data_IF_876062049931
#
_entry.id   IF_876062049931
#
_cell.length_a   1.000
_cell.length_b   1.000
_cell.length_c   1.000
_cell.angle_alpha   90.00
_cell.angle_beta   90.00
_cell.angle_gamma   90.00
#
_symmetry.space_group_name_H-M   'P 1'
#
loop_
_entity.id
_entity.type
_entity.pdbx_description
1 polymer ?
#
# COMPACT_ATOMS: atom_id res chain seq x y z
N UNK A 1 -14.23 -9.73 -35.97
CA UNK A 1 -14.56 -8.99 -34.65
C UNK A 1 -13.78 -9.23 -33.78
N UNK A 2 -13.22 -10.25 -33.36
CA UNK A 2 -13.17 -10.71 -32.07
C UNK A 2 -10.83 -10.17 -32.50
N UNK A 3 -10.40 -10.11 -33.65
CA UNK A 3 -8.91 -9.66 -34.06
C UNK A 3 -8.93 -8.35 -34.19
N UNK A 4 -10.29 -7.80 -34.47
CA UNK A 4 -10.10 -6.27 -34.26
C UNK A 4 -9.89 -5.72 -33.04
N UNK A 5 -11.22 -6.17 -32.60
CA UNK A 5 -11.32 -6.08 -30.82
C UNK A 5 -9.57 -5.82 -30.09
N UNK A 6 -8.77 -6.98 -30.18
CA UNK A 6 -7.04 -7.36 -29.77
C UNK A 6 -6.54 -6.57 -30.47
N UNK A 7 -6.68 -5.82 -31.54
CA UNK A 7 -5.53 -4.56 -32.28
C UNK A 7 -5.78 -3.30 -31.49
N UNK A 8 -7.55 -3.01 -31.04
CA UNK A 8 -7.42 -1.98 -30.90
C UNK A 8 -7.37 -1.80 -29.55
N UNK A 9 -7.06 -2.92 -28.35
CA UNK A 9 -7.06 -2.83 -26.78
C UNK A 9 -5.12 -2.69 -27.05
N UNK A 10 -4.63 -3.01 -28.07
CA UNK A 10 -3.20 -3.29 -27.98
C UNK A 10 -2.60 -1.73 -27.99
N UNK A 11 -3.25 -0.91 -29.05
CA UNK A 11 -2.49 -0.02 -29.97
C UNK A 11 -2.63 1.64 -28.97
N UNK A 12 -3.69 1.52 -28.38
CA UNK A 12 -4.50 2.97 -27.74
C UNK A 12 -3.60 3.52 -26.16
N UNK A 13 -3.24 1.80 -25.29
CA UNK A 13 -2.40 2.38 -24.07
C UNK A 13 -0.89 2.83 -24.61
N UNK A 14 -0.54 1.82 -25.79
CA UNK A 14 1.17 1.58 -26.32
C UNK A 14 1.62 3.03 -26.87
N UNK A 15 1.18 3.56 -27.27
CA UNK A 15 1.16 4.75 -27.96
C UNK A 15 1.15 6.01 -26.70
N UNK A 16 0.46 5.97 -26.19
CA UNK A 16 0.45 6.81 -25.09
C UNK A 16 1.85 7.03 -24.02
N UNK A 17 2.08 5.95 -24.27
CA UNK A 17 3.32 5.69 -22.67
C UNK A 17 4.68 5.83 -23.74
N UNK A 18 4.83 5.21 -24.68
CA UNK A 18 5.64 5.69 -26.19
C UNK A 18 5.73 6.96 -26.05
N UNK A 19 5.25 7.97 -25.85
CA UNK A 19 4.78 9.30 -26.01
C UNK A 19 5.25 9.82 -24.59
N UNK A 20 4.92 9.38 -23.37
CA UNK A 20 4.97 10.02 -22.01
C UNK A 20 6.76 9.46 -22.07
N UNK A 21 7.76 8.27 -22.37
CA UNK A 21 8.79 7.56 -22.58
C UNK A 21 9.49 8.70 -23.11
N UNK A 22 9.20 8.92 -24.50
CA UNK A 22 9.96 9.83 -25.47
C UNK A 22 9.67 11.55 -24.85
N UNK A 23 8.99 11.93 -24.15
CA UNK A 23 8.84 13.61 -23.63
C UNK A 23 9.82 13.31 -22.50
N UNK A 24 9.87 12.57 -21.86
CA UNK A 24 10.55 12.53 -20.04
C UNK A 24 11.68 11.55 -19.87
N UNK A 25 12.43 11.25 -20.86
CA UNK A 25 13.49 10.15 -20.88
C UNK A 25 14.63 10.08 -19.73
N UNK A 26 14.77 11.11 -18.69
CA UNK A 26 15.68 10.61 -17.61
C UNK A 26 15.09 10.49 -16.22
N UNK A 27 13.60 11.01 -16.36
CA UNK A 27 12.88 11.24 -14.76
C UNK A 27 11.45 10.05 -14.62
N UNK A 28 11.55 8.95 -15.93
CA UNK A 28 10.54 8.53 -15.80
C UNK A 28 11.06 6.89 -15.39
N UNK A 29 12.22 6.71 -14.69
CA UNK A 29 12.66 5.17 -14.20
C UNK A 29 12.15 5.56 -12.42
N UNK A 30 10.71 5.83 -12.56
CA UNK A 30 10.47 5.72 -11.31
C UNK A 30 9.49 4.51 -10.97
N UNK A 31 9.70 3.52 -9.66
CA UNK A 31 9.27 2.29 -9.61
C UNK A 31 7.83 1.82 -9.91
N UNK A 32 6.92 3.08 -9.57
CA UNK A 32 5.81 3.29 -9.68
C UNK A 32 5.51 2.88 -11.57
N UNK A 33 6.44 3.06 -12.35
CA UNK A 33 6.34 3.94 -13.49
C UNK A 33 6.47 1.78 -14.44
N UNK A 34 7.72 2.02 -14.04
CA UNK A 34 8.04 0.61 -13.75
C UNK A 34 7.19 -0.82 -13.98
N UNK A 35 6.66 -0.91 -12.78
CA UNK A 35 5.76 -1.57 -12.35
C UNK A 35 4.71 -1.71 -13.38
N UNK A 36 3.62 -0.73 -13.80
CA UNK A 36 2.96 -0.32 -15.08
C UNK A 36 3.61 -0.88 -16.34
N UNK A 37 4.83 -0.59 -16.46
CA UNK A 37 5.16 -1.10 -18.20
C UNK A 37 5.87 -2.77 -17.81
N UNK A 38 5.80 -2.71 -16.89
CA UNK A 38 5.73 -4.58 -16.32
C UNK A 38 4.49 -4.95 -16.60
N UNK A 39 3.29 -4.66 -16.69
CA UNK A 39 2.23 -5.13 -16.13
C UNK A 39 1.61 -5.06 -17.62
N UNK A 40 2.19 -4.23 -18.52
CA UNK A 40 1.52 -4.20 -19.98
C UNK A 40 2.41 -5.17 -20.73
N UNK A 41 3.53 -5.10 -20.50
CA UNK A 41 4.17 -6.17 -21.43
C UNK A 41 3.92 -7.46 -21.43
N UNK A 42 3.67 -8.09 -19.87
CA UNK A 42 3.71 -9.33 -19.45
C UNK A 42 1.72 -9.28 -19.96
N UNK A 43 1.09 -8.50 -19.65
CA UNK A 43 -0.29 -8.63 -20.28
C UNK A 43 -0.34 -9.14 -21.79
N UNK A 44 0.66 -8.47 -22.43
CA UNK A 44 0.83 -8.79 -24.22
C UNK A 44 1.04 -10.24 -24.66
N UNK A 45 2.15 -10.51 -23.55
CA UNK A 45 3.18 -11.94 -23.40
C UNK A 45 2.08 -12.71 -23.28
N UNK A 46 1.08 -12.84 -22.18
CA UNK A 46 -0.30 -13.87 -21.92
C UNK A 46 -0.77 -14.27 -23.35
N UNK A 47 -1.40 -13.06 -23.53
CA UNK A 47 -2.74 -12.72 -24.70
C UNK A 47 -1.56 -13.46 -26.08
N UNK A 48 -0.21 -12.87 -26.21
CA UNK A 48 -0.10 -13.40 -27.75
C UNK A 48 0.18 -14.89 -28.19
N UNK A 49 -0.08 -15.10 -29.36
CA UNK A 49 -0.14 -16.94 -29.98
C UNK A 49 1.43 -16.91 -30.08
N UNK A 50 2.53 -17.55 -29.11
CA UNK A 50 4.15 -17.52 -29.27
C UNK A 50 4.38 -19.08 -29.73
N UNK A 51 3.03 -20.06 -30.10
CA UNK A 51 3.71 -21.36 -30.77
C UNK A 51 2.27 -21.70 -31.85
N UNK A 52 2.76 -22.11 -32.52
CA UNK A 52 2.22 -22.81 -33.86
C UNK A 52 1.24 -23.28 -33.29
N UNK A 53 1.35 -24.43 -32.51
CA UNK A 53 0.14 -24.81 -31.97
C UNK A 53 -0.87 -24.14 -31.04
N UNK A 54 -0.25 -22.95 -30.53
CA UNK A 54 -1.37 -22.46 -29.86
C UNK A 54 -2.22 -21.45 -30.84
N UNK A 55 -1.32 -21.03 -32.09
CA UNK A 55 -2.21 -20.29 -33.12
C UNK A 55 -3.32 -21.40 -33.62
N UNK A 56 -3.73 -22.66 -33.28
CA UNK A 56 -4.61 -23.43 -34.43
C UNK A 56 -5.45 -23.96 -33.62
N UNK A 57 -5.03 -24.18 -31.82
CA UNK A 57 -5.73 -24.76 -30.75
C UNK A 57 -6.05 -23.87 -29.93
N UNK A 58 -5.64 -22.55 -29.70
CA UNK A 58 -6.04 -21.74 -28.98
C UNK A 58 -5.33 -22.02 -27.13
N UNK A 59 -4.69 -23.59 -26.97
CA UNK A 59 -4.44 -23.22 -25.84
C UNK A 59 -3.30 -23.15 -25.39
N UNK A 60 -3.10 -22.23 -24.22
CA UNK A 60 -2.09 -21.21 -23.84
C UNK A 60 -0.77 -22.71 -23.10
N UNK A 61 0.44 -22.62 -22.66
CA UNK A 61 1.46 -22.98 -22.45
C UNK A 61 1.58 -22.50 -20.76
N UNK A 62 2.27 -23.39 -20.11
CA UNK A 62 2.12 -23.56 -18.76
C UNK A 62 2.76 -22.12 -18.23
N UNK A 63 3.61 -21.68 -18.53
CA UNK A 63 4.29 -20.04 -18.66
C UNK A 63 3.43 -19.00 -18.34
N UNK A 64 2.63 -19.40 -19.45
CA UNK A 64 2.00 -18.25 -19.67
C UNK A 64 1.20 -18.08 -19.08
N UNK A 65 0.30 -19.26 -18.47
CA UNK A 65 -0.88 -19.11 -17.39
C UNK A 65 0.22 -18.25 -16.19
N UNK A 66 1.25 -18.91 -15.62
CA UNK A 66 1.81 -17.99 -14.37
C UNK A 66 2.26 -16.13 -14.88
N UNK A 67 2.30 -16.37 -16.30
CA UNK A 67 2.59 -14.71 -16.02
C UNK A 67 1.50 -14.25 -16.29
N UNK A 68 0.11 -14.66 -16.45
CA UNK A 68 -0.92 -14.24 -16.55
C UNK A 68 -1.80 -13.68 -14.98
N UNK A 69 -0.83 -15.24 -14.72
CA UNK A 69 -1.22 -15.09 -12.98
C UNK A 69 -0.94 -14.15 -12.03
N UNK A 70 0.62 -13.63 -12.41
CA UNK A 70 1.70 -12.31 -11.79
C UNK A 70 0.89 -11.07 -12.35
N UNK A 71 0.48 -11.25 -13.44
CA UNK A 71 -0.13 -10.10 -14.61
C UNK A 71 -1.22 -9.43 -13.60
N UNK A 72 -2.31 -9.90 -13.35
CA UNK A 72 -3.34 -10.13 -12.61
C UNK A 72 -3.32 -9.36 -11.15
N UNK A 73 -2.44 -10.45 -10.59
CA UNK A 73 -2.09 -9.99 -9.11
C UNK A 73 -1.39 -8.52 -9.08
N UNK A 74 -0.05 -7.95 -10.10
CA UNK A 74 0.24 -7.04 -10.17
C UNK A 74 -0.69 -5.91 -10.31
N UNK A 75 -1.74 -5.94 -11.46
CA UNK A 75 -2.65 -5.19 -11.37
C UNK A 75 -3.21 -4.70 -10.76
N UNK A 76 -3.88 -5.72 -9.42
CA UNK A 76 -4.58 -5.18 -8.45
C UNK A 76 -3.66 -4.97 -7.56
N UNK A 77 -2.33 -4.52 -7.12
CA UNK A 77 -1.72 -4.45 -6.54
C UNK A 77 -1.22 -2.82 -7.37
N UNK A 78 -1.41 -2.65 -7.95
CA UNK A 78 -1.11 -1.42 -9.11
C UNK A 78 -2.18 -0.32 -8.93
N UNK A 79 -3.68 -1.20 -9.10
CA UNK A 79 -4.38 -0.75 -7.95
C UNK A 79 -4.54 0.18 -6.85
N UNK A 80 -4.00 -0.50 -5.95
CA UNK A 80 -3.76 0.00 -4.50
C UNK A 80 -2.87 1.13 -4.86
N UNK A 81 -1.93 1.01 -5.98
CA UNK A 81 -1.07 2.33 -6.01
C UNK A 81 -1.61 3.70 -6.48
N UNK A 82 -2.26 3.16 -7.30
CA UNK A 82 -2.98 4.15 -7.97
C UNK A 82 -4.08 4.98 -7.12
N UNK A 83 -5.00 4.38 -5.74
CA UNK A 83 -5.48 4.76 -4.77
C UNK A 83 -5.05 5.43 -4.05
N UNK A 84 -3.67 5.60 -3.80
CA UNK A 84 -2.50 6.36 -2.87
C UNK A 84 -2.75 7.78 -3.39
N UNK A 85 -3.21 8.32 -4.62
CA UNK A 85 -2.96 9.47 -5.03
C UNK A 85 -4.87 10.25 -5.05
N UNK A 86 -5.46 9.28 -4.43
CA UNK A 86 -6.66 9.47 -4.06
C UNK A 86 -6.45 10.72 -2.20
N UNK A 87 -7.46 11.67 -2.19
CA UNK A 87 -7.36 12.38 -1.20
C UNK A 87 -8.00 11.91 0.02
N UNK A 88 -8.70 10.99 -0.08
CA UNK A 88 -9.56 10.46 0.75
C UNK A 88 -9.00 8.29 1.11
N UNK A 89 -8.81 8.24 0.26
CA UNK A 89 -8.61 6.91 0.25
C UNK A 89 -6.73 6.50 0.26
N UNK A 90 -6.21 7.49 0.07
CA UNK A 90 -4.76 7.37 -0.44
C UNK A 90 -3.65 6.98 1.12
N UNK A 91 -4.03 8.22 1.98
CA UNK A 91 -3.66 7.85 3.47
C UNK A 91 -3.87 7.13 4.09
N UNK A 92 -4.57 5.80 3.51
CA UNK A 92 -4.43 4.45 4.69
C UNK A 92 -3.77 3.94 3.90
N UNK A 93 -3.76 4.01 2.27
CA UNK A 93 -2.89 3.22 1.18
C UNK A 93 -0.88 3.63 1.88
N UNK A 94 -0.91 4.94 2.32
CA UNK A 94 0.23 5.31 2.00
C UNK A 94 0.57 4.40 3.57
N UNK A 95 -0.07 5.02 4.36
CA UNK A 95 -0.17 4.36 6.15
C UNK A 95 0.11 3.22 6.25
N UNK A 96 -0.24 1.93 5.67
CA UNK A 96 -0.28 0.53 5.58
C UNK A 96 0.84 0.13 4.85
N UNK A 97 1.73 0.64 3.62
CA UNK A 97 2.67 0.51 3.01
C UNK A 97 3.77 1.09 4.53
N UNK A 98 3.73 2.37 4.62
CA UNK A 98 4.35 2.37 6.40
C UNK A 98 5.02 1.73 7.07
N UNK A 99 3.62 0.84 7.74
CA UNK A 99 3.47 0.26 9.08
C UNK A 99 4.17 -1.42 8.38
N UNK A 100 3.63 -1.87 6.67
CA UNK A 100 4.29 -2.48 6.17
C UNK A 100 6.12 -2.94 6.23
N UNK A 101 6.74 -1.31 5.99
CA UNK A 101 8.04 -1.41 5.58
C UNK A 101 8.67 -1.57 7.32
N UNK A 102 7.91 -0.96 8.10
CA UNK A 102 8.65 -1.22 9.70
C UNK A 102 8.55 -2.54 9.92
N UNK A 103 7.21 -3.42 9.96
CA UNK A 103 7.46 -4.55 10.30
C UNK A 103 8.29 -5.96 9.37
N UNK A 104 8.96 -5.59 8.45
CA UNK A 104 9.60 -5.79 7.46
C UNK A 104 11.09 -6.04 7.61
N UNK A 105 11.34 -4.66 8.68
CA UNK A 105 12.66 -4.51 9.30
C UNK A 105 13.18 -5.73 10.59
N UNK A 106 11.42 -5.73 11.22
CA UNK A 106 11.66 -6.82 12.47
C UNK A 106 11.88 -7.78 11.80
N UNK A 107 10.81 -8.44 10.92
CA UNK A 107 10.75 -9.63 10.19
C UNK A 107 12.22 -10.48 9.86
N UNK A 108 13.12 -9.56 9.85
CA UNK A 108 14.31 -10.23 9.86
C UNK A 108 14.88 -10.91 10.28
N UNK A 109 14.63 -10.79 11.96
CA UNK A 109 15.22 -11.39 13.02
C UNK A 109 14.42 -12.51 13.21
N UNK A 110 12.90 -12.75 12.73
CA UNK A 110 12.40 -13.79 12.68
C UNK A 110 12.54 -14.86 11.91
N UNK A 111 12.57 -14.67 10.53
CA UNK A 111 13.48 -15.09 9.20
C UNK A 111 14.54 -15.94 9.43
N UNK A 112 15.39 -15.36 10.60
CA UNK A 112 16.62 -16.16 11.27
C UNK A 112 16.43 -17.41 11.35
N UNK A 113 14.86 -17.28 12.62
CA UNK A 113 14.41 -18.46 13.51
C UNK A 113 13.80 -19.60 12.59
N UNK A 114 12.94 -19.05 11.75
CA UNK A 114 11.95 -19.66 10.60
C UNK A 114 13.03 -20.65 9.75
N UNK A 115 14.11 -20.15 9.30
CA UNK A 115 14.84 -20.87 8.46
C UNK A 115 15.98 -22.07 9.43
N UNK A 116 16.38 -21.52 11.11
CA UNK A 116 16.86 -22.94 11.67
C UNK A 116 15.68 -23.63 11.90
N UNK A 117 14.66 -23.72 12.32
CA UNK A 117 13.68 -24.41 12.49
C UNK A 117 13.19 -25.47 11.28
N UNK A 118 12.76 -24.35 10.71
CA UNK A 118 12.39 -25.27 8.79
C UNK A 118 13.71 -26.47 8.89
N UNK A 119 15.16 -26.22 8.98
CA UNK A 119 16.07 -27.08 8.29
C UNK A 119 15.81 -28.36 9.53
N UNK A 120 16.17 -27.49 10.77
CA UNK A 120 15.48 -28.65 11.93
C UNK A 120 14.43 -29.77 11.68
N UNK A 121 13.63 -29.32 11.22
CA UNK A 121 12.76 -30.29 11.16
C UNK A 121 12.77 -31.07 9.53
N UNK A 122 12.97 -30.06 8.62
CA UNK A 122 13.03 -31.21 7.34
C UNK A 122 14.59 -32.47 7.50
N UNK A 123 15.57 -32.03 8.57
CA UNK A 123 16.03 -33.55 8.97
C UNK A 123 15.62 -33.97 9.75
N UNK A 124 14.41 -33.98 10.52
CA UNK A 124 13.85 -35.03 11.28
C UNK A 124 12.64 -35.70 10.67
N UNK A 125 11.64 -34.82 9.60
CA UNK A 125 10.40 -34.92 9.58
C UNK A 125 10.94 -35.28 7.74
N UNK A 126 12.10 -35.55 7.25
CA UNK A 126 12.22 -35.63 6.03
C UNK A 126 10.95 -36.72 5.19
N UNK A 127 10.90 -37.75 6.02
CA UNK A 127 9.86 -38.77 5.03
C UNK A 127 8.58 -38.58 5.19
N UNK A 128 7.81 -36.77 5.40
CA UNK A 128 6.71 -36.47 5.24
C UNK A 128 6.39 -35.63 3.89
N UNK A 129 5.46 -35.70 3.34
CA UNK A 129 5.53 -35.14 1.99
C UNK A 129 5.19 -33.30 2.49
N UNK A 130 5.59 -33.03 3.49
CA UNK A 130 5.11 -31.51 4.26
C UNK A 130 6.86 -31.25 3.74
N UNK A 131 7.79 -32.03 4.86
CA UNK A 131 9.08 -31.64 4.77
C UNK A 131 10.48 -32.56 3.93
N UNK A 132 9.31 -32.95 2.77
CA UNK A 132 10.37 -33.53 1.62
C UNK A 132 11.37 -33.25 1.37
N UNK A 133 11.45 -31.61 1.13
CA UNK A 133 12.33 -30.24 0.45
C UNK A 133 12.02 -29.67 1.39
N UNK A 134 13.94 -28.88 1.20
CA UNK A 134 13.55 -27.63 1.82
C UNK A 134 12.90 -26.07 1.66
N UNK A 135 12.10 -26.09 0.27
CA UNK A 135 11.14 -24.90 0.73
C UNK A 135 9.91 -25.58 1.03
N UNK A 136 9.42 -26.68 1.04
CA UNK A 136 7.97 -27.45 1.23
C UNK A 136 8.57 -26.95 2.70
N UNK A 137 9.68 -27.40 3.62
CA UNK A 137 9.44 -27.07 4.96
C UNK A 137 9.56 -26.26 5.46
N UNK A 138 10.39 -24.47 4.47
CA UNK A 138 10.14 -23.43 5.00
C UNK A 138 8.70 -22.95 4.92
N UNK A 139 7.77 -23.26 4.03
CA UNK A 139 6.32 -22.88 3.60
C UNK A 139 5.46 -23.52 5.09
N UNK A 140 5.88 -24.87 5.13
CA UNK A 140 4.96 -25.47 6.38
C UNK A 140 5.53 -25.04 7.94
N UNK A 141 6.95 -24.29 7.89
CA UNK A 141 7.30 -23.64 9.15
C UNK A 141 7.05 -22.35 9.15
N UNK A 142 6.76 -21.52 8.21
CA UNK A 142 5.71 -20.29 8.06
C UNK A 142 4.43 -20.34 8.63
N UNK A 143 3.95 -21.68 8.03
CA UNK A 143 2.56 -21.58 8.62
C UNK A 143 2.21 -22.05 9.70
N UNK A 144 3.35 -22.85 10.17
CA UNK A 144 2.90 -23.00 11.73
C UNK A 144 2.99 -21.78 12.65
N UNK A 145 4.38 -20.92 12.06
CA UNK A 145 4.32 -19.54 12.94
C UNK A 145 2.95 -18.63 13.12
N UNK A 146 2.25 -19.01 12.04
CA UNK A 146 0.85 -17.95 12.09
C UNK A 146 0.21 -18.68 13.40
N UNK A 147 0.17 -19.84 13.67
CA UNK A 147 -0.31 -20.54 14.43
C UNK A 147 -1.56 -21.71 13.73
N UNK A 148 -0.75 -22.13 13.16
CA UNK A 148 -2.26 -23.54 12.21
C UNK A 148 -0.78 -24.55 12.61
N UNK A 149 -1.49 -25.85 13.93
CA UNK A 149 -1.06 -26.69 14.27
C UNK A 149 -1.32 -28.17 13.82
N UNK A 150 -0.97 -29.06 12.91
CA UNK A 150 -1.90 -30.05 12.76
C UNK A 150 -0.79 -31.45 13.32
N UNK A 151 -0.49 -30.94 15.13
CA UNK A 151 0.02 -32.46 15.65
C UNK A 151 -0.41 -33.27 15.42
N UNK A 152 -1.35 -33.99 15.46
CA UNK A 152 -1.88 -35.19 15.15
C UNK A 152 -1.26 -35.85 13.34
N UNK A 153 -1.50 -34.49 12.56
CA UNK A 153 -1.25 -35.35 11.21
C UNK A 153 0.36 -35.42 11.10
N UNK A 154 0.86 -34.63 11.56
CA UNK A 154 2.49 -34.59 11.56
C UNK A 154 3.21 -35.39 12.66
N UNK A 155 2.79 -35.68 13.59
CA UNK A 155 3.39 -36.91 14.79
C UNK A 155 2.44 -37.98 14.71
N UNK A 156 1.30 -38.41 14.37
CA UNK A 156 0.53 -39.54 14.80
C UNK A 156 -0.40 -39.66 13.45
N UNK A 157 0.05 -39.17 11.95
CA UNK A 157 -0.84 -39.47 11.18
C UNK A 157 -0.91 -40.92 10.11
N UNK A 158 -2.24 -41.20 9.81
CA UNK A 158 -2.59 -42.53 9.35
C UNK A 158 -1.12 -44.07 9.39
N UNK A 159 -1.88 -44.73 10.30
CA UNK A 159 -0.25 -45.76 10.99
C UNK A 159 -0.15 -46.68 9.40
N UNK A 160 -0.57 -46.64 8.31
CA UNK A 160 -0.64 -47.76 7.44
C UNK A 160 0.27 -47.56 6.38
N UNK A 161 0.75 -46.12 6.26
CA UNK A 161 1.66 -46.04 5.09
C UNK A 161 3.23 -45.94 5.37
N UNK A 162 3.48 -45.95 6.41
CA UNK A 162 5.05 -45.57 6.99
C UNK A 162 5.53 -45.72 8.63
N UNK A 163 5.95 -47.11 8.71
CA UNK A 163 6.63 -47.03 10.06
C UNK A 163 7.54 -46.12 10.43
N UNK A 164 8.61 -46.07 9.65
CA UNK A 164 9.84 -44.82 10.02
C UNK A 164 9.65 -43.39 9.82
N UNK A 165 8.63 -42.86 9.95
CA UNK A 165 8.04 -40.73 9.91
C UNK A 165 9.17 -40.27 10.21
N UNK A 166 9.46 -40.25 11.68
CA UNK A 166 9.94 -39.78 12.67
C UNK A 166 11.91 -39.79 13.20
N UNK A 167 12.49 -39.20 12.75
CA UNK A 167 14.14 -39.20 13.86
C UNK A 167 13.68 -39.36 15.05
N UNK A 168 14.04 -40.40 15.88
CA UNK A 168 14.36 -39.69 17.37
C UNK A 168 13.28 -39.17 17.71
N UNK A 169 12.00 -39.94 18.19
CA UNK A 169 10.65 -39.06 18.75
C UNK A 169 10.66 -38.32 19.85
N UNK A 170 11.78 -38.56 21.07
CA UNK A 170 12.08 -37.42 21.94
C UNK A 170 12.83 -36.55 22.13
N UNK A 171 13.62 -36.37 20.73
CA UNK A 171 14.16 -35.23 20.65
C UNK A 171 13.47 -33.91 19.71
N UNK A 172 12.54 -35.19 18.85
CA UNK A 172 11.77 -34.17 17.85
C UNK A 172 9.98 -33.55 18.73
N UNK A 173 9.45 -34.33 19.63
CA UNK A 173 8.59 -33.74 20.62
C UNK A 173 9.49 -32.50 21.26
N UNK A 174 10.48 -32.48 21.80
CA UNK A 174 11.29 -31.57 22.98
C UNK A 174 11.57 -30.07 21.90
N UNK A 175 12.02 -30.61 20.43
CA UNK A 175 12.26 -29.44 19.57
C UNK A 175 11.17 -28.84 19.08
N UNK A 176 9.93 -29.16 18.65
CA UNK A 176 8.81 -28.46 18.74
C UNK A 176 8.23 -28.25 19.69
N UNK A 177 7.65 -28.97 20.83
CA UNK A 177 7.41 -27.99 21.97
C UNK A 177 8.26 -26.58 22.17
N UNK A 178 9.81 -26.25 22.23
CA UNK A 178 10.46 -25.18 22.06
C UNK A 178 10.29 -24.08 20.95
N UNK A 179 10.22 -24.69 19.77
CA UNK A 179 9.31 -23.84 18.37
C UNK A 179 7.88 -23.37 19.19
N UNK A 180 7.09 -24.04 19.53
CA UNK A 180 5.81 -23.64 20.27
C UNK A 180 5.90 -22.42 21.27
N UNK A 181 6.72 -22.80 22.12
CA UNK A 181 7.02 -21.68 22.79
C UNK A 181 7.63 -20.54 22.32
N UNK A 182 8.81 -20.60 21.76
CA UNK A 182 9.59 -18.86 21.01
C UNK A 182 8.69 -18.73 19.99
N UNK A 183 8.34 -19.01 18.83
CA UNK A 183 7.43 -18.84 17.06
C UNK A 183 6.05 -18.60 18.08
N UNK A 184 5.15 -19.13 18.73
CA UNK A 184 3.92 -18.71 19.21
C UNK A 184 3.37 -17.86 20.20
N UNK A 185 4.31 -18.44 21.06
CA UNK A 185 4.47 -17.18 22.60
C UNK A 185 5.47 -15.93 22.86
N UNK A 186 6.22 -16.28 22.27
CA UNK A 186 7.45 -15.24 21.91
C UNK A 186 7.36 -14.20 21.10
N UNK A 187 7.09 -14.68 19.67
CA UNK A 187 7.28 -14.34 18.71
C UNK A 187 5.95 -13.37 17.87
N UNK A 188 4.78 -14.42 18.69
CA UNK A 188 3.65 -13.17 17.88
C UNK A 188 3.30 -12.61 18.91
N UNK A 189 3.37 -12.80 19.72
CA UNK A 189 3.35 -12.08 21.18
C UNK A 189 4.42 -10.50 20.72
N UNK A 190 5.50 -10.69 20.85
CA UNK A 190 6.12 -9.68 20.30
C UNK A 190 5.64 -8.58 19.35
N UNK A 191 5.38 -9.40 17.94
CA UNK A 191 4.98 -9.07 16.63
C UNK A 191 3.38 -8.28 16.84
N UNK A 192 2.59 -8.24 17.44
CA UNK A 192 1.73 -7.61 18.30
C UNK A 192 1.83 -6.72 19.15
N UNK A 193 2.60 -6.84 20.04
CA UNK A 193 3.41 -5.58 20.82
C UNK A 193 3.83 -4.52 20.03
N UNK A 194 4.70 -4.93 19.32
CA UNK A 194 5.52 -4.16 18.27
C UNK A 194 4.85 -3.40 17.31
N UNK A 195 3.42 -4.00 16.93
CA UNK A 195 2.46 -3.48 16.09
C UNK A 195 1.54 -2.59 16.58
N UNK A 196 1.33 -2.77 17.66
CA UNK A 196 0.35 -1.93 18.21
C UNK A 196 1.16 -0.41 19.34
N UNK A 197 2.69 -0.63 19.14
CA UNK A 197 3.15 0.96 19.41
C UNK A 197 3.84 1.45 18.33
N UNK A 198 3.69 0.41 16.85
CA UNK A 198 4.07 1.03 15.69
C UNK A 198 3.18 1.86 15.25
N UNK A 199 1.74 1.13 15.33
CA UNK A 199 0.50 2.08 14.87
C UNK A 199 0.16 3.44 15.21
N UNK A 200 0.41 3.45 17.37
CA UNK A 200 0.25 4.82 17.28
C UNK A 200 1.26 5.93 17.00
N UNK A 201 2.41 5.78 17.11
CA UNK A 201 3.34 6.55 16.53
C UNK A 201 3.03 6.86 14.54
N UNK A 202 2.65 5.75 13.70
CA UNK A 202 2.11 6.05 12.77
C UNK A 202 1.31 6.79 12.15
N UNK A 203 -0.05 6.70 12.96
CA UNK A 203 -0.92 7.31 13.05
C UNK A 203 -1.33 8.24 13.64
N UNK A 204 -0.30 8.95 14.25
CA UNK A 204 -0.13 10.56 14.22
C UNK A 204 0.68 11.65 13.29
N UNK A 205 2.25 10.75 12.62
CA UNK A 205 2.34 10.98 11.70
C UNK A 205 1.51 11.12 10.14
N UNK A 206 0.58 10.20 10.07
CA UNK A 206 -0.27 10.74 9.08
C UNK A 206 -0.81 11.31 9.20
N UNK A 207 -1.67 11.87 10.21
CA UNK A 207 -2.12 12.91 10.12
C UNK A 207 -1.84 14.26 9.76
N UNK A 208 -0.11 14.47 10.14
CA UNK A 208 0.31 15.11 9.43
C UNK A 208 0.25 15.25 8.11
N UNK A 209 0.99 13.93 7.74
CA UNK A 209 0.74 13.62 6.16
C UNK A 209 -0.15 13.50 5.09
N UNK A 210 -1.22 13.37 6.01
CA UNK A 210 -2.59 13.79 5.01
C UNK A 210 -3.24 15.02 5.11
N UNK A 211 -2.37 16.12 5.88
CA UNK A 211 -2.85 17.60 5.57
C UNK A 211 -1.74 18.11 4.61
N UNK A 212 -0.55 17.67 4.71
CA UNK A 212 0.22 18.30 3.43
C UNK A 212 -0.05 17.42 2.28
N UNK A 213 -0.41 15.96 1.87
CA UNK A 213 -1.38 15.57 0.60
C UNK A 213 -2.54 16.34 -0.10
N UNK A 214 -2.94 16.80 1.11
CA UNK A 214 -4.48 17.81 0.62
C UNK A 214 -3.49 18.96 -0.17
N UNK A 215 -2.58 19.87 0.79
CA UNK A 215 -2.60 21.00 0.09
C UNK A 215 -1.48 20.39 -0.79
N UNK A 216 -0.86 19.52 -1.47
CA UNK A 216 -0.43 19.58 -2.11
C UNK A 216 -0.95 19.66 -3.55
N UNK A 217 -2.55 18.48 -3.18
CA UNK A 217 -3.31 18.48 -4.34
C UNK A 217 -3.85 19.49 -4.82
N UNK A 218 -4.75 20.48 -3.92
CA UNK A 218 -4.71 21.80 -4.11
C UNK A 218 -3.88 22.47 -4.90
N UNK A 219 -2.74 22.45 -4.14
CA UNK A 219 -1.79 23.27 -4.94
C UNK A 219 -1.59 23.01 -6.58
N UNK A 220 -1.17 21.52 -6.65
CA UNK A 220 -1.69 21.38 -8.24
C UNK A 220 -2.45 21.06 -9.15
N UNK A 221 -3.71 21.11 -8.46
CA UNK A 221 -5.02 21.14 -9.24
C UNK A 221 -4.77 22.83 -9.33
N UNK A 222 -4.74 23.90 -8.30
CA UNK A 222 -4.77 24.69 -8.57
C UNK A 222 -3.77 25.68 -9.33
N UNK A 223 -2.64 24.99 -9.95
CA UNK A 223 -1.19 24.83 -11.10
C UNK A 223 -1.84 24.97 -12.21
N UNK A 224 -2.59 23.66 -12.27
CA UNK A 224 -2.51 23.06 -13.72
C UNK A 224 -3.91 23.64 -14.12
N UNK A 225 -4.94 24.66 -13.17
CA UNK A 225 -6.10 24.95 -13.87
C UNK A 225 -6.14 26.57 -13.33
N UNK A 226 -5.19 27.53 -14.51
CA UNK A 226 -5.22 29.02 -13.57
C UNK A 226 -6.22 29.27 -13.68
N UNK A 227 -7.40 29.40 -14.77
CA UNK A 227 -8.55 29.52 -14.97
C UNK A 227 -9.61 29.72 -13.61
N UNK A 228 -9.69 28.46 -13.03
CA UNK A 228 -10.68 28.40 -11.37
C UNK A 228 -10.15 29.47 -10.41
N UNK A 229 -8.49 29.45 -10.46
CA UNK A 229 -8.05 30.51 -9.28
C UNK A 229 -8.57 32.03 -9.66
N UNK A 230 -8.64 32.20 -10.60
CA UNK A 230 -9.28 34.05 -10.74
C UNK A 230 -11.00 34.23 -10.58
N UNK A 231 -11.59 32.45 -10.28
CA UNK A 231 -13.28 32.78 -9.92
C UNK A 231 -13.54 32.52 -8.46
N UNK A 232 -12.37 31.68 -7.80
CA UNK A 232 -12.37 31.14 -6.33
C UNK A 232 -11.68 31.80 -6.03
N UNK A 233 -10.67 32.85 -6.05
CA UNK A 233 -10.20 33.48 -5.31
C UNK A 233 -11.13 34.32 -4.30
N UNK A 234 -10.96 34.37 -3.12
CA UNK A 234 -11.88 35.11 -2.25
C UNK A 234 -11.14 35.29 -1.19
N UNK A 235 -10.85 36.88 -0.51
CA UNK A 235 -9.29 37.51 0.37
C UNK A 235 -9.83 36.68 1.94
N UNK A 236 -11.28 36.76 1.72
CA UNK A 236 -11.95 36.46 3.49
C UNK A 236 -13.18 35.89 3.46
N UNK A 237 -13.29 34.77 4.52
CA UNK A 237 -14.22 34.53 3.98
C UNK A 237 -14.85 34.77 6.02
N UNK A 238 -16.16 35.43 5.88
CA UNK A 238 -17.05 35.51 7.14
C UNK A 238 -17.77 34.55 7.53
N UNK A 239 -17.21 33.38 8.46
CA UNK A 239 -18.12 32.36 9.16
C UNK A 239 -19.01 32.31 10.59
N UNK A 240 -20.62 32.66 9.82
CA UNK A 240 -21.26 33.01 11.35
C UNK A 240 -21.56 31.23 12.06
N UNK A 241 -20.81 30.96 13.27
CA UNK A 241 -21.14 29.44 13.66
C UNK A 241 -22.90 29.19 14.11
N UNK A 242 -23.35 30.53 14.26
CA UNK A 242 -25.00 30.44 14.69
C UNK A 242 -25.77 30.17 13.89
N UNK A 243 -25.59 30.59 12.21
CA UNK A 243 -26.60 30.69 11.22
C UNK A 243 -26.50 28.95 10.38
N UNK A 244 -27.80 28.51 10.77
CA UNK A 244 -28.16 27.10 9.87
C UNK A 244 -28.38 27.68 8.53
N UNK A 245 -27.27 27.06 7.44
CA UNK A 245 -28.25 26.98 6.03
C UNK A 245 -29.37 26.78 5.83
N UNK A 246 -29.64 26.50 4.51
CA UNK A 246 -31.45 26.16 4.29
C UNK A 246 -30.61 24.52 4.02
N UNK A 247 -29.64 24.00 3.51
CA UNK A 247 -28.86 22.96 3.46
C UNK A 247 -28.80 22.11 4.89
N UNK A 248 -28.33 22.83 5.65
CA UNK A 248 -28.31 22.19 7.29
C UNK A 248 -29.61 21.87 7.82
N UNK A 249 -30.52 22.81 7.42
CA UNK A 249 -32.21 22.72 7.81
C UNK A 249 -32.68 21.18 7.17
N UNK A 250 -32.25 21.27 5.98
CA UNK A 250 -32.66 20.26 5.06
C UNK A 250 -32.36 18.64 5.40
N UNK A 251 -30.96 18.54 5.61
CA UNK A 251 -30.27 17.65 6.02
C UNK A 251 -30.79 17.09 7.46
N UNK A 252 -30.85 17.86 8.03
CA UNK A 252 -31.39 18.06 9.31
C UNK A 252 -32.89 17.45 9.78
N UNK A 253 -33.18 17.64 8.84
CA UNK A 253 -35.13 17.16 8.46
C UNK A 253 -35.12 15.57 7.52
N UNK A 254 -34.08 15.16 6.94
CA UNK A 254 -34.19 13.84 6.57
C UNK A 254 -33.48 12.41 7.40
N UNK A 255 -33.24 13.26 8.54
CA UNK A 255 -33.03 12.04 9.66
C UNK A 255 -31.39 11.24 9.74
N UNK A 256 -30.62 11.83 8.53
CA UNK A 256 -29.46 11.47 8.64
C UNK A 256 -28.50 11.31 9.35
N UNK A 257 -28.95 11.06 10.73
CA UNK A 257 -27.92 11.04 12.39
C UNK A 257 -27.16 9.75 12.09
N UNK A 258 -26.27 9.30 11.37
CA UNK A 258 -25.72 8.76 11.98
C UNK A 258 -24.25 8.77 11.78
N UNK A 259 -23.27 9.03 12.33
CA UNK A 259 -22.30 9.17 13.34
C UNK A 259 -21.61 10.53 13.45
N UNK A 260 -22.33 11.22 14.48
CA UNK A 260 -21.65 12.46 15.53
C UNK A 260 -20.64 12.45 15.74
N UNK A 261 -19.79 10.85 15.79
CA UNK A 261 -18.66 11.26 16.45
C UNK A 261 -17.49 11.30 15.24
N UNK A 262 -17.86 10.49 13.77
CA UNK A 262 -16.82 10.78 12.61
C UNK A 262 -17.18 12.16 12.15
N UNK A 263 -17.79 12.45 12.25
CA UNK A 263 -17.74 14.15 11.42
C UNK A 263 -17.35 15.10 12.39
N UNK A 264 -17.07 15.17 13.30
CA UNK A 264 -16.61 16.25 14.13
C UNK A 264 -15.03 15.74 14.06
N UNK A 265 -14.71 15.10 14.04
CA UNK A 265 -12.86 14.84 13.74
C UNK A 265 -12.75 15.52 12.21
N UNK A 266 -13.80 15.25 11.12
CA UNK A 266 -13.54 15.86 9.84
C UNK A 266 -13.61 17.29 10.16
N UNK A 267 -14.47 17.92 10.82
CA UNK A 267 -14.75 19.20 10.97
C UNK A 267 -13.59 19.84 11.97
N UNK A 268 -13.09 19.17 12.64
CA UNK A 268 -11.80 19.51 13.43
C UNK A 268 -10.43 19.64 12.67
N UNK A 269 -10.75 18.66 12.12
CA UNK A 269 -9.43 18.44 11.20
C UNK A 269 -9.22 19.50 9.94
N UNK A 270 -10.57 19.82 9.25
CA UNK A 270 -10.84 21.02 7.94
C UNK A 270 -10.44 22.14 8.96
N UNK A 271 -10.49 22.74 9.96
CA UNK A 271 -10.32 24.05 10.89
C UNK A 271 -8.79 23.89 11.56
N UNK A 272 -8.44 23.14 11.83
CA UNK A 272 -7.13 23.03 11.97
C UNK A 272 -5.93 22.87 10.45
N UNK A 273 -6.12 22.68 9.68
CA UNK A 273 -5.47 22.61 8.28
C UNK A 273 -5.89 24.00 7.70
N UNK A 274 -6.90 24.59 7.87
CA UNK A 274 -6.78 25.69 7.31
C UNK A 274 -6.02 26.79 8.47
N UNK A 275 -6.51 26.94 9.76
CA UNK A 275 -5.42 27.62 10.71
C UNK A 275 -3.81 27.63 10.55
N UNK A 276 -3.53 26.05 10.27
CA UNK A 276 -1.48 25.62 10.19
C UNK A 276 -1.41 26.36 8.55
N UNK A 277 -2.62 25.59 7.77
CA UNK A 277 -1.84 26.29 6.41
C UNK A 277 -1.53 27.28 6.09
N UNK A 278 -2.85 28.52 7.06
CA UNK A 278 -2.32 30.00 7.29
C UNK A 278 -0.86 30.69 7.95
N UNK A 279 -0.25 29.43 8.64
CA UNK A 279 1.03 29.76 9.94
C UNK A 279 2.00 29.35 9.03
N UNK A 280 1.83 28.17 8.31
CA UNK A 280 3.06 27.66 7.37
C UNK A 280 3.30 28.69 6.06
N UNK A 281 2.05 28.95 5.45
CA UNK A 281 2.51 30.24 4.43
C UNK A 281 2.93 31.15 5.52
N UNK A 282 2.64 32.07 6.04
CA UNK A 282 3.03 33.17 6.78
C UNK A 282 4.77 32.70 7.22
N UNK A 283 4.72 31.70 7.93
CA UNK A 283 6.35 31.45 7.84
C UNK A 283 6.93 31.16 6.75
N UNK A 284 6.65 30.74 5.65
CA UNK A 284 7.45 30.54 4.50
C UNK A 284 7.51 32.01 4.02
N UNK A 285 6.48 33.06 3.92
CA UNK A 285 6.14 34.35 3.30
C UNK A 285 7.36 35.17 4.55
N UNK A 286 7.98 35.18 5.72
CA UNK A 286 8.55 35.62 6.52
C UNK A 286 9.76 35.04 6.20
N UNK A 287 10.30 33.84 6.08
CA UNK A 287 11.85 33.05 5.33
C UNK A 287 11.69 33.73 4.18
N UNK A 288 10.46 34.54 2.95
CA UNK A 288 11.20 34.61 1.81
C UNK A 288 11.68 36.31 1.83
N UNK A 289 11.14 36.99 2.79
CA UNK A 289 11.50 38.46 3.11
C UNK A 289 12.57 38.76 3.58
N UNK A 290 12.88 37.87 4.16
CA UNK A 290 14.35 38.28 4.82
C UNK A 290 15.11 38.25 3.71
N UNK A 291 15.17 37.47 2.65
CA UNK A 291 16.20 37.74 0.90
C UNK A 291 16.13 38.74 0.29
N UNK A 292 15.21 39.94 0.41
CA UNK A 292 15.14 41.05 -0.53
C UNK A 292 14.93 42.39 0.24
N UNK A 293 16.29 43.18 0.17
CA UNK A 293 16.12 44.31 0.72
C UNK A 293 15.61 45.46 -0.22
N UNK A 294 13.76 45.71 -0.08
CA UNK A 294 13.07 46.42 -0.80
C UNK A 294 12.99 47.46 0.07
N UNK A 295 13.73 48.57 0.34
CA UNK A 295 13.59 49.95 1.24
C UNK A 295 11.97 50.53 0.51
N UNK A 296 11.09 50.35 0.49
CA UNK A 296 10.16 51.79 -0.40
C UNK A 296 9.90 52.84 1.19
N UNK A 297 10.52 53.84 0.78
CA UNK A 297 10.31 55.36 1.67
C UNK A 297 8.89 55.38 1.69
N UNK A 298 8.26 55.42 2.80
CA UNK A 298 6.68 55.93 3.19
C UNK A 298 5.96 57.41 3.26
N UNK A 299 6.93 58.23 2.52
CA UNK A 299 6.92 59.49 2.92
C UNK A 299 6.33 60.35 1.30
N UNK A 300 5.53 59.89 0.30
CA UNK A 300 4.88 60.63 -0.63
C UNK A 300 3.04 60.28 -1.05
N UNK A 301 2.59 59.90 0.20
CA UNK A 301 0.80 59.40 0.28
C UNK A 301 0.34 60.30 1.48
N UNK A 302 0.61 62.12 1.42
CA UNK A 302 -0.58 62.97 1.76
C UNK A 302 -0.14 63.47 0.92
N UNK A 303 -0.94 64.56 0.53
CA UNK A 303 -1.56 65.27 -0.38
C UNK A 303 -1.47 65.34 -2.00
N UNK A 304 -2.67 64.71 -2.50
CA UNK A 304 -3.81 65.23 -3.33
C UNK A 304 -4.76 64.50 -3.06
#
# INVERSE_FOLDING_TARGET
>A
MIITFRQLVIDEPCSFQLFQLITRRHRYISLDNAIECFIYSSAIVSVVDLSPCSRTTGLRMNWQWLVAAVCAFLSWMNLLLLIRKLPRFGIYVVMFFDVLRTFSRFFIVFALFVVAFSIAFFVMMQNRPEFSSVPSAVLKTTVMMIGEFEFTAIFHGDAESHPERLFGHAIAYLIFLFFCVIMTILLMNLLVGLAVDDIKSVLEEAKLKRLSMQADLVLQIEASIPYIRKLTSRSSVRIYPNRTSFLKRLRNRFGFDSSTTVLMEEDWQSREVNSFACLVVEKLFLNEKKNFPCKVDASKLVNN
#
